data_IF_184145959126
#
_entry.id   IF_184145959126
#
_cell.length_a   1.000
_cell.length_b   1.000
_cell.length_c   1.000
_cell.angle_alpha   90.00
_cell.angle_beta   90.00
_cell.angle_gamma   90.00
#
_symmetry.space_group_name_H-M   'P 1'
#
loop_
_entity.id
_entity.type
_entity.pdbx_description
1 polymer ?
#
# COMPACT_ATOMS: atom_id res chain seq x y z
N UNK A 1 14.55 -46.58 18.88
CA UNK A 1 13.53 -46.03 19.03
C UNK A 1 13.83 -44.67 19.82
N UNK A 2 13.83 -43.41 19.09
CA UNK A 2 14.53 -42.03 19.82
C UNK A 2 13.08 -41.67 20.31
N UNK A 3 13.18 -41.36 22.07
CA UNK A 3 12.19 -40.21 21.92
C UNK A 3 12.40 -38.79 21.54
N UNK A 4 11.44 -38.58 20.84
CA UNK A 4 11.33 -37.12 20.93
C UNK A 4 11.00 -36.01 22.22
N UNK A 5 12.13 -34.90 22.57
CA UNK A 5 12.07 -34.44 23.49
C UNK A 5 10.65 -33.63 23.53
N UNK A 6 9.42 -33.21 24.00
CA UNK A 6 8.79 -32.06 23.63
C UNK A 6 9.35 -30.48 23.49
N UNK A 7 9.09 -29.92 22.50
CA UNK A 7 9.40 -29.18 21.85
C UNK A 7 9.31 -27.72 22.86
N UNK A 8 10.28 -27.32 23.37
CA UNK A 8 10.45 -25.96 24.20
C UNK A 8 10.16 -25.00 23.24
N UNK A 9 8.94 -24.43 22.54
CA UNK A 9 8.56 -23.09 22.55
C UNK A 9 9.76 -22.32 22.52
N UNK A 10 10.14 -21.31 21.66
CA UNK A 10 11.09 -20.49 21.57
C UNK A 10 10.70 -19.36 22.73
N UNK A 11 11.25 -19.02 23.34
CA UNK A 11 11.26 -17.92 24.49
C UNK A 11 10.60 -16.63 24.44
N UNK A 12 10.59 -16.33 22.67
CA UNK A 12 10.38 -15.22 22.31
C UNK A 12 8.33 -14.74 22.80
N UNK A 13 7.94 -16.18 22.52
CA UNK A 13 6.41 -15.97 22.12
C UNK A 13 5.60 -15.51 23.19
N UNK A 14 6.41 -16.13 24.36
CA UNK A 14 6.03 -15.80 26.18
C UNK A 14 5.57 -14.31 26.51
N UNK A 15 6.73 -13.69 25.39
CA UNK A 15 7.07 -12.30 25.89
C UNK A 15 6.38 -11.30 24.90
N UNK A 16 5.38 -11.50 23.69
CA UNK A 16 5.09 -10.67 22.87
C UNK A 16 3.41 -10.98 22.49
N UNK A 17 3.11 -9.01 23.08
CA UNK A 17 2.04 -8.76 23.56
C UNK A 17 1.05 -8.30 22.45
N UNK A 18 -0.19 -8.69 22.01
CA UNK A 18 -0.92 -8.58 20.82
C UNK A 18 -1.87 -7.07 21.87
N UNK A 19 -2.01 -5.93 20.94
CA UNK A 19 -2.62 -4.85 21.23
C UNK A 19 -3.90 -4.56 20.20
N UNK A 20 -5.24 -4.11 20.40
CA UNK A 20 -6.30 -3.71 19.65
C UNK A 20 -6.95 -2.45 20.13
N UNK A 21 -6.40 -1.39 19.25
CA UNK A 21 -6.82 0.01 19.88
C UNK A 21 -5.97 0.04 21.63
N UNK A 22 -4.90 0.18 21.86
CA UNK A 22 -4.06 -0.27 22.60
C UNK A 22 -4.66 -0.93 24.06
N UNK A 23 -5.92 -1.51 23.59
CA UNK A 23 -6.32 -2.63 24.75
C UNK A 23 -5.42 -3.94 24.47
N UNK A 24 -4.71 -4.64 25.69
CA UNK A 24 -3.83 -6.07 25.13
C UNK A 24 -5.31 -7.04 25.17
N UNK A 25 -4.65 -8.43 24.59
CA UNK A 25 -5.49 -9.22 24.18
C UNK A 25 -4.46 -10.42 23.84
N UNK A 26 -5.14 -11.75 23.89
CA UNK A 26 -3.85 -12.78 23.03
C UNK A 26 -4.83 -12.71 21.36
N UNK A 27 -3.57 -13.46 20.59
CA UNK A 27 -3.85 -13.08 19.55
C UNK A 27 -5.09 -13.81 18.64
N UNK A 28 -5.80 -14.72 19.38
CA UNK A 28 -6.66 -15.74 18.96
C UNK A 28 -8.19 -15.16 19.41
N UNK A 29 -7.98 -13.82 20.77
CA UNK A 29 -9.02 -12.79 21.26
C UNK A 29 -9.28 -12.14 20.44
N UNK A 30 -8.01 -11.37 18.89
CA UNK A 30 -8.04 -9.92 18.55
C UNK A 30 -9.61 -9.96 17.65
N UNK A 31 -10.14 -10.86 17.19
CA UNK A 31 -11.59 -11.12 16.81
C UNK A 31 -12.75 -10.60 18.05
N UNK A 32 -12.55 -10.91 18.77
CA UNK A 32 -13.67 -10.90 20.44
C UNK A 32 -13.33 -9.65 20.55
N UNK A 33 -12.39 -9.03 20.70
CA UNK A 33 -12.02 -8.03 21.40
C UNK A 33 -12.28 -6.38 20.75
N UNK A 34 -12.37 -6.69 19.01
CA UNK A 34 -12.71 -5.87 18.31
C UNK A 34 -14.27 -5.70 18.55
N UNK A 35 -15.27 -6.91 18.54
CA UNK A 35 -16.50 -6.85 18.83
C UNK A 35 -16.76 -6.77 20.06
N UNK A 36 -16.17 -7.00 21.49
CA UNK A 36 -16.89 -6.73 22.35
C UNK A 36 -16.58 -5.03 22.72
N UNK A 37 -15.73 -4.74 21.93
CA UNK A 37 -15.30 -3.10 22.38
C UNK A 37 -15.63 -2.58 21.51
N UNK A 38 -16.69 -3.05 20.51
CA UNK A 38 -17.02 -1.86 19.17
C UNK A 38 -16.44 -1.24 18.44
N UNK A 39 -14.90 -1.72 18.04
CA UNK A 39 -13.68 -0.97 17.56
C UNK A 39 -13.88 -1.10 16.02
N UNK A 40 -15.01 -1.71 15.45
CA UNK A 40 -15.36 -2.18 14.38
C UNK A 40 -15.57 -0.87 13.83
N UNK A 41 -16.26 0.17 14.60
CA UNK A 41 -17.52 1.46 13.90
C UNK A 41 -15.92 2.68 13.11
N UNK A 42 -14.82 2.35 13.48
CA UNK A 42 -13.87 3.35 13.26
C UNK A 42 -12.49 2.51 12.50
N UNK A 43 -11.30 3.13 12.50
CA UNK A 43 -9.96 2.59 12.33
C UNK A 43 -9.84 1.26 13.48
N UNK A 44 -8.89 0.44 12.91
CA UNK A 44 -9.22 -0.44 13.64
C UNK A 44 -7.41 -0.38 14.04
N UNK A 45 -6.56 -0.61 15.06
CA UNK A 45 -5.28 -0.29 15.26
C UNK A 45 -4.90 -1.70 16.22
N UNK A 46 -4.53 -2.67 15.31
CA UNK A 46 -3.61 -3.67 15.79
C UNK A 46 -1.82 -3.78 16.24
N UNK A 47 -1.81 -3.52 16.97
CA UNK A 47 -0.01 -3.60 17.52
C UNK A 47 0.40 -5.12 17.92
N UNK A 48 1.84 -5.61 17.47
CA UNK A 48 2.60 -6.20 18.43
C UNK A 48 3.75 -5.68 18.80
N UNK A 49 3.79 -5.50 20.34
CA UNK A 49 4.88 -5.52 21.41
C UNK A 49 5.79 -6.66 21.96
N UNK A 50 6.80 -6.39 22.14
CA UNK A 50 7.73 -6.96 22.69
C UNK A 50 8.01 -6.57 24.12
N UNK A 51 7.30 -7.42 24.93
CA UNK A 51 7.78 -6.85 26.49
C UNK A 51 8.32 -7.35 27.70
N UNK A 52 9.36 -6.72 27.84
CA UNK A 52 10.35 -6.81 28.75
C UNK A 52 10.01 -7.47 30.37
N UNK A 53 9.43 -7.09 30.64
CA UNK A 53 9.02 -7.37 32.49
C UNK A 53 10.56 -6.76 32.78
N UNK A 54 10.34 -5.73 33.25
CA UNK A 54 11.85 -5.36 34.52
C UNK A 54 12.45 -6.39 35.40
N UNK A 55 12.08 -7.29 35.47
CA UNK A 55 12.14 -8.32 36.01
C UNK A 55 14.07 -8.74 36.02
N UNK A 56 14.09 -8.57 34.22
CA UNK A 56 15.41 -9.01 33.90
C UNK A 56 16.19 -7.92 33.59
N UNK A 57 16.19 -7.24 33.73
CA UNK A 57 17.44 -5.73 34.74
C UNK A 57 18.59 -7.03 35.60
N UNK A 58 19.05 -7.95 34.82
CA UNK A 58 20.50 -8.03 35.40
C UNK A 58 21.42 -7.06 36.00
N UNK A 59 21.12 -6.87 37.23
CA UNK A 59 22.21 -6.47 38.53
C UNK A 59 23.44 -7.30 38.27
N UNK A 60 23.79 -7.02 37.73
CA UNK A 60 25.55 -8.00 38.12
C UNK A 60 26.02 -7.32 38.83
N UNK A 61 26.10 -7.86 40.13
CA UNK A 61 27.09 -7.23 41.54
C UNK A 61 28.46 -7.20 40.84
N UNK A 62 29.43 -6.21 40.69
CA UNK A 62 30.86 -6.50 40.88
C UNK A 62 31.35 -5.78 42.03
N UNK A 63 32.27 -6.68 42.66
CA UNK A 63 32.84 -6.20 43.85
C UNK A 63 33.92 -5.82 43.22
N UNK A 64 34.59 -4.25 43.38
CA UNK A 64 35.82 -3.51 43.44
C UNK A 64 36.28 -3.24 44.48
N UNK A 65 36.89 -4.09 45.00
CA UNK A 65 37.54 -4.01 46.65
C UNK A 65 36.34 -4.14 47.72
N UNK A 66 35.94 -2.91 48.30
CA UNK A 66 35.45 -3.59 49.47
C UNK A 66 33.62 -2.51 49.45
N UNK A 67 33.79 -1.85 48.14
CA UNK A 67 32.45 -1.89 47.77
C UNK A 67 31.77 -2.43 46.39
N UNK A 68 30.39 -2.34 46.70
CA UNK A 68 29.11 -3.18 45.99
C UNK A 68 29.14 -2.47 45.05
N UNK A 69 29.32 -2.91 43.79
CA UNK A 69 28.53 -1.87 42.80
C UNK A 69 27.74 -2.70 41.74
N UNK A 70 26.71 -2.50 41.45
CA UNK A 70 25.49 -2.51 40.22
C UNK A 70 25.43 -2.07 39.31
N UNK A 71 25.99 -3.00 38.21
CA UNK A 71 25.91 -2.62 37.03
C UNK A 71 24.71 -2.88 36.39
N UNK A 72 23.80 -2.09 35.97
CA UNK A 72 22.30 -2.55 34.76
C UNK A 72 23.47 -3.12 34.08
N UNK A 73 23.63 -4.68 33.21
CA UNK A 73 23.34 -5.18 32.03
C UNK A 73 22.10 -4.99 31.07
N UNK A 74 21.82 -4.08 30.65
CA UNK A 74 20.62 -3.84 29.34
C UNK A 74 21.09 -4.66 28.48
N UNK A 75 20.36 -6.18 27.73
CA UNK A 75 20.71 -6.69 27.23
C UNK A 75 20.50 -6.11 25.98
N UNK A 76 21.51 -5.43 24.89
CA UNK A 76 21.35 -5.05 23.90
C UNK A 76 20.48 -5.28 22.67
N UNK A 77 19.53 -6.45 23.39
CA UNK A 77 18.52 -7.22 22.17
C UNK A 77 16.98 -6.54 22.94
N UNK A 78 16.57 -5.95 24.16
CA UNK A 78 15.28 -5.95 24.69
C UNK A 78 14.66 -4.02 24.57
N UNK A 79 15.24 -3.83 23.51
CA UNK A 79 14.42 -2.23 23.04
C UNK A 79 13.66 -2.24 22.27
N UNK A 80 12.13 -2.32 23.11
CA UNK A 80 10.97 -2.44 22.62
C UNK A 80 10.44 -2.21 21.45
N UNK A 81 10.93 -3.61 20.56
CA UNK A 81 9.96 -3.90 19.64
C UNK A 81 8.47 -3.65 19.62
N UNK A 82 8.25 -3.55 18.25
CA UNK A 82 6.60 -3.10 17.78
C UNK A 82 6.70 -3.02 16.19
N UNK A 83 5.42 -3.50 16.46
CA UNK A 83 5.01 -3.65 14.73
C UNK A 83 3.40 -2.80 14.87
N UNK A 84 2.88 -2.36 14.40
CA UNK A 84 1.63 -1.61 14.12
C UNK A 84 1.20 -1.82 12.98
N UNK A 85 0.19 -2.40 12.43
CA UNK A 85 -0.90 -1.79 11.44
C UNK A 85 -2.73 -1.97 11.65
N UNK A 86 -2.62 -1.10 10.49
CA UNK A 86 -3.84 0.03 10.82
C UNK A 86 -4.74 0.08 9.47
N UNK A 87 -6.22 0.02 9.84
CA UNK A 87 -7.14 -0.04 8.38
C UNK A 87 -7.84 0.87 9.03
N UNK A 88 -8.58 1.68 8.11
CA UNK A 88 -10.09 2.56 8.24
C UNK A 88 -10.89 1.29 7.92
N UNK A 89 -12.33 0.59 8.87
CA UNK A 89 -12.95 -0.34 8.40
C UNK A 89 -14.26 0.01 8.46
N UNK A 90 -14.62 1.56 8.18
CA UNK A 90 -15.52 2.06 7.85
C UNK A 90 -16.81 1.55 6.83
N UNK A 91 -16.04 1.73 5.25
CA UNK A 91 -16.37 1.34 4.51
C UNK A 91 -16.61 -0.27 4.01
N UNK A 92 -15.83 -1.05 4.69
CA UNK A 92 -15.60 -2.69 4.73
C UNK A 92 -16.91 -2.74 5.43
N UNK A 93 -17.98 -2.03 6.50
CA UNK A 93 -18.62 -2.72 7.76
C UNK A 93 -19.53 -1.90 6.92
N UNK A 94 -20.20 -1.06 6.53
CA UNK A 94 -21.19 -0.62 5.86
C UNK A 94 -21.66 -1.30 4.76
N UNK A 95 -20.92 -2.60 4.40
CA UNK A 95 -21.40 -4.14 3.29
C UNK A 95 -21.07 -4.82 4.07
N UNK A 96 -20.50 -5.14 4.98
CA UNK A 96 -20.46 -6.81 4.76
C UNK A 96 -20.76 -7.01 6.53
N UNK A 97 -21.01 -5.94 7.23
CA UNK A 97 -21.65 -5.85 8.88
C UNK A 97 -20.29 -6.81 10.07
N UNK A 98 -19.92 -6.11 10.85
CA UNK A 98 -19.22 -6.95 11.79
C UNK A 98 -19.06 -8.07 12.41
N UNK A 99 -20.16 -8.77 12.49
CA UNK A 99 -20.24 -10.15 12.41
C UNK A 99 -20.49 -11.32 11.48
N UNK A 100 -19.62 -10.22 10.38
CA UNK A 100 -20.08 -11.62 8.80
C UNK A 100 -18.32 -12.27 8.61
N UNK A 101 -18.49 -13.03 8.49
CA UNK A 101 -17.45 -14.10 7.80
C UNK A 101 -15.83 -13.61 7.23
N UNK A 102 -16.64 -12.30 6.06
CA UNK A 102 -15.55 -11.76 5.60
C UNK A 102 -14.66 -10.20 6.31
N UNK A 103 -15.38 -9.88 7.61
CA UNK A 103 -15.30 -9.65 8.44
C UNK A 103 -14.00 -9.96 9.16
N UNK A 104 -14.30 -10.69 9.92
CA UNK A 104 -13.99 -12.35 10.45
C UNK A 104 -12.42 -12.54 9.79
N UNK A 105 -12.29 -12.87 8.21
CA UNK A 105 -11.21 -13.21 7.66
C UNK A 105 -10.33 -11.23 7.60
N UNK A 106 -11.05 -10.50 7.31
CA UNK A 106 -10.47 -9.14 7.30
C UNK A 106 -9.09 -9.33 8.10
N UNK A 107 -10.02 -9.15 9.24
CA UNK A 107 -9.28 -9.39 11.01
C UNK A 107 -8.08 -10.63 10.95
N UNK A 108 -8.28 -11.58 10.11
CA UNK A 108 -7.32 -12.78 10.50
C UNK A 108 -6.12 -11.94 9.63
N UNK A 109 -6.32 -11.40 8.17
CA UNK A 109 -5.55 -11.15 7.37
C UNK A 109 -4.26 -9.67 8.16
N UNK A 110 -5.47 -8.72 8.51
CA UNK A 110 -4.63 -7.69 9.41
C UNK A 110 -3.39 -8.25 10.32
N UNK A 111 -4.01 -9.23 11.27
CA UNK A 111 -2.95 -9.98 12.25
C UNK A 111 -2.09 -10.84 11.61
N UNK A 112 -2.43 -11.90 10.22
CA UNK A 112 -0.77 -12.21 9.73
C UNK A 112 0.07 -11.55 8.90
N UNK A 113 -0.45 -10.16 8.62
CA UNK A 113 0.13 -9.14 8.12
C UNK A 113 0.65 -8.37 8.84
N UNK A 114 0.11 -8.28 10.67
CA UNK A 114 1.08 -7.45 11.72
C UNK A 114 2.31 -8.56 11.96
N UNK A 115 2.16 -9.85 12.17
CA UNK A 115 3.02 -11.16 12.43
C UNK A 115 4.04 -10.81 11.50
N UNK A 116 3.90 -10.68 10.06
CA UNK A 116 5.02 -10.66 9.45
C UNK A 116 5.94 -9.30 9.14
N UNK A 117 5.07 -8.28 9.40
CA UNK A 117 5.62 -7.08 9.40
C UNK A 117 6.99 -7.29 10.60
N UNK A 118 6.35 -8.14 11.89
CA UNK A 118 7.23 -7.74 13.01
C UNK A 118 8.28 -8.86 13.02
N UNK A 119 7.81 -9.70 12.05
CA UNK A 119 9.04 -10.77 11.84
C UNK A 119 9.99 -10.27 10.68
N UNK A 120 9.56 -9.71 9.91
CA UNK A 120 10.75 -9.26 8.84
C UNK A 120 11.71 -7.78 9.24
N UNK A 121 11.05 -7.34 10.44
CA UNK A 121 11.63 -6.81 10.66
C UNK A 121 12.93 -7.24 11.95
N UNK A 122 12.97 -7.88 12.38
CA UNK A 122 14.40 -8.78 12.58
C UNK A 122 14.92 -9.89 11.83
N UNK A 123 14.07 -10.86 10.86
CA UNK A 123 14.91 -11.56 9.71
C UNK A 123 14.25 -10.70 8.46
N UNK A 124 14.58 -9.99 8.01
CA UNK A 124 13.98 -9.57 6.51
C UNK A 124 14.65 -10.39 5.41
N UNK A 125 15.77 -11.50 5.52
CA UNK A 125 16.76 -12.54 4.56
C UNK A 125 15.32 -13.15 4.51
N UNK A 126 14.85 -13.79 5.77
CA UNK A 126 13.99 -14.88 6.02
C UNK A 126 12.26 -14.42 5.53
N UNK A 127 12.05 -12.93 5.89
CA UNK A 127 10.68 -13.34 5.87
C UNK A 127 10.37 -11.95 5.03
N UNK A 128 11.41 -11.05 3.91
CA UNK A 128 10.72 -10.39 3.37
C UNK A 128 9.44 -10.70 2.65
N UNK A 129 9.80 -11.94 1.39
CA UNK A 129 8.68 -12.27 0.51
C UNK A 129 7.11 -12.71 1.50
N UNK A 130 7.29 -13.37 2.23
CA UNK A 130 6.01 -13.24 3.10
C UNK A 130 5.81 -11.96 4.08
N UNK A 131 6.42 -11.29 4.47
CA UNK A 131 5.64 -9.55 4.48
C UNK A 131 4.93 -9.15 3.42
N UNK A 132 5.68 -9.23 1.85
CA UNK A 132 5.28 -8.23 1.04
C UNK A 132 3.97 -9.83 0.63
N UNK A 133 3.71 -10.38 1.04
CA UNK A 133 2.62 -11.42 0.05
C UNK A 133 1.50 -11.33 1.59
N UNK A 134 1.19 -11.17 2.63
CA UNK A 134 0.94 -10.76 3.51
C UNK A 134 -0.14 -9.94 3.38
N UNK A 135 0.84 -8.67 2.99
CA UNK A 135 0.14 -7.27 3.11
C UNK A 135 -0.32 -6.94 1.91
N UNK A 136 0.11 -7.57 0.48
CA UNK A 136 -0.69 -7.67 -0.45
C UNK A 136 -1.77 -8.44 -0.72
N UNK A 137 -1.93 -9.85 0.35
CA UNK A 137 -3.44 -10.24 0.63
C UNK A 137 -4.14 -9.52 1.21
N UNK A 138 -4.13 -9.06 2.55
CA UNK A 138 -4.94 -7.98 3.23
C UNK A 138 -5.34 -7.34 2.70
N UNK A 139 -4.29 -6.29 1.73
CA UNK A 139 -5.17 -4.90 0.83
C UNK A 139 -5.99 -5.10 -0.11
N UNK A 140 -5.77 -6.49 -0.67
CA UNK A 140 -6.33 -6.75 -2.02
C UNK A 140 -7.90 -7.01 -1.80
N UNK A 141 -7.50 -7.83 -0.72
CA UNK A 141 -8.84 -8.50 -0.37
C UNK A 141 -9.54 -7.21 0.48
N UNK A 142 -8.95 -6.65 1.29
CA UNK A 142 -9.77 -5.29 1.43
C UNK A 142 -10.60 -4.68 0.62
N UNK A 143 -9.70 -4.33 -0.46
CA UNK A 143 -9.83 -3.00 -1.50
C UNK A 143 -10.96 -3.73 -2.43
N UNK A 144 -11.00 -5.29 -2.66
CA UNK A 144 -11.90 -5.46 -3.69
C UNK A 144 -13.49 -6.07 -2.56
N UNK A 145 -13.47 -5.95 -1.41
CA UNK A 145 -14.60 -5.86 -0.54
C UNK A 145 -15.14 -4.50 -0.33
N UNK A 146 -14.32 -3.23 -0.19
CA UNK A 146 -14.56 -1.83 0.01
C UNK A 146 -14.91 -1.12 -1.87
N UNK A 147 -14.08 -1.45 -2.63
CA UNK A 147 -14.56 -0.83 -4.08
C UNK A 147 -15.27 -1.67 -5.28
N UNK A 148 -15.61 -0.66 -6.09
CA UNK A 148 -15.89 -1.26 -7.18
C UNK A 148 -14.65 -1.44 -8.14
N UNK A 149 -14.01 -2.27 -8.68
CA UNK A 149 -13.07 -2.94 -9.66
C UNK A 149 -12.93 -2.65 -10.69
N UNK A 150 -13.67 -2.91 -11.50
CA UNK A 150 -14.67 -3.10 -12.97
C UNK A 150 -14.52 -1.70 -13.68
N UNK A 151 -14.05 -0.55 -13.10
CA UNK A 151 -13.67 0.62 -13.60
C UNK A 151 -12.03 1.27 -14.35
N UNK A 152 -11.91 1.33 -15.33
CA UNK A 152 -10.75 0.57 -16.17
C UNK A 152 -9.16 1.80 -15.47
N UNK A 153 -9.41 2.64 -14.76
CA UNK A 153 -8.59 3.40 -14.44
C UNK A 153 -8.88 3.73 -13.06
N UNK A 154 -9.79 2.73 -12.42
CA UNK A 154 -9.88 2.84 -10.98
C UNK A 154 -8.80 1.02 -10.88
N UNK A 155 -8.69 0.20 -11.03
CA UNK A 155 -7.67 -0.51 -11.10
C UNK A 155 -6.71 -0.44 -11.03
N UNK A 156 -6.20 0.34 -12.42
CA UNK A 156 -4.54 1.53 -11.73
C UNK A 156 -4.42 1.79 -10.82
N UNK A 157 -5.27 2.97 -9.91
CA UNK A 157 -5.30 3.26 -8.70
C UNK A 157 -4.64 2.50 -7.78
N UNK A 158 -5.88 1.25 -7.90
CA UNK A 158 -5.87 0.82 -6.66
C UNK A 158 -4.76 -0.05 -6.65
N UNK A 159 -4.32 -0.68 -7.77
CA UNK A 159 -2.93 -1.49 -7.92
C UNK A 159 -1.57 -0.64 -7.47
N UNK A 160 -1.31 0.31 -7.79
CA UNK A 160 -0.51 1.71 -7.41
C UNK A 160 -0.40 1.74 -5.70
N UNK A 161 -1.98 1.89 -5.15
CA UNK A 161 -1.84 2.42 -3.87
C UNK A 161 -1.15 0.84 -3.32
N UNK A 162 -1.68 -0.33 -3.73
CA UNK A 162 -1.39 -1.44 -2.59
C UNK A 162 -0.49 -1.54 -2.58
N UNK A 163 0.53 -1.73 -3.89
CA UNK A 163 2.10 -2.12 -4.26
C UNK A 163 3.54 -0.86 -3.63
N UNK A 164 2.41 0.68 -3.40
CA UNK A 164 3.23 1.44 -2.78
C UNK A 164 3.05 1.19 -1.03
N UNK A 165 1.69 0.17 -1.04
CA UNK A 165 2.24 0.19 1.04
C UNK A 165 2.67 -1.17 1.07
N UNK A 166 2.97 -1.97 0.31
CA UNK A 166 3.75 -3.07 0.08
C UNK A 166 4.92 -2.42 0.51
N UNK A 167 5.94 -1.82 -0.32
CA UNK A 167 7.47 -1.22 -0.82
C UNK A 167 7.13 -0.48 0.56
N UNK A 168 6.78 0.45 0.95
CA UNK A 168 7.04 1.03 2.31
C UNK A 168 7.10 0.10 3.65
N UNK A 169 6.17 -0.64 3.69
CA UNK A 169 6.30 -1.67 4.53
C UNK A 169 7.59 -2.35 4.74
N UNK A 170 8.31 -2.60 3.22
CA UNK A 170 8.90 -3.60 2.58
C UNK A 170 10.11 -3.08 3.08
N UNK A 171 10.51 -1.90 2.85
CA UNK A 171 11.67 -1.05 2.75
C UNK A 171 11.71 -0.37 4.24
N UNK A 172 10.47 -0.14 5.23
CA UNK A 172 10.98 -0.17 6.69
C UNK A 172 11.36 -0.92 7.47
N UNK A 173 10.73 -2.19 6.90
CA UNK A 173 11.43 -3.72 7.77
C UNK A 173 12.77 -4.11 7.12
N UNK A 174 13.25 -3.72 5.83
CA UNK A 174 14.44 -3.76 5.84
C UNK A 174 15.45 -2.86 6.64
N UNK A 175 15.30 -1.46 6.70
CA UNK A 175 15.74 -0.56 7.48
C UNK A 175 15.76 -1.14 8.70
N UNK A 176 14.80 -1.68 9.49
CA UNK A 176 14.68 -1.95 10.62
C UNK A 176 15.63 -2.65 11.08
N UNK A 177 16.04 -3.89 9.89
CA UNK A 177 16.21 -5.38 10.37
C UNK A 177 17.96 -5.43 9.71
N UNK A 178 18.18 -4.10 9.36
CA UNK A 178 20.05 -4.20 8.60
C UNK A 178 20.52 -2.67 9.06
N UNK A 179 19.63 -1.54 9.64
CA UNK A 179 20.33 -0.74 10.23
C UNK A 179 21.28 -0.92 11.17
N UNK A 180 22.20 -0.35 10.97
CA UNK A 180 23.32 0.27 12.38
C UNK A 180 23.00 1.23 12.85
N UNK A 181 22.46 0.68 13.92
CA UNK A 181 22.59 1.91 15.66
C UNK A 181 20.63 1.43 16.50
N UNK A 182 21.10 0.60 17.36
CA UNK A 182 20.40 0.18 18.74
C UNK A 182 20.73 1.29 19.37
N UNK A 183 21.35 2.97 18.84
CA UNK A 183 21.45 3.96 19.94
C UNK A 183 21.54 5.49 18.79
N UNK A 184 20.40 6.13 19.30
CA UNK A 184 20.09 7.47 18.91
C UNK A 184 19.56 7.78 17.60
N UNK A 185 19.91 6.85 16.39
CA UNK A 185 19.96 7.53 15.01
C UNK A 185 18.36 6.75 14.29
N UNK A 186 17.25 7.55 14.33
CA UNK A 186 16.24 7.29 13.35
C UNK A 186 16.12 7.42 11.96
N UNK A 187 15.53 6.19 11.50
CA UNK A 187 15.55 5.77 9.88
C UNK A 187 14.86 7.04 9.27
N UNK A 188 15.30 7.36 8.28
CA UNK A 188 15.29 8.29 7.46
C UNK A 188 13.46 7.72 7.01
N UNK A 189 13.09 9.52 6.78
CA UNK A 189 11.53 9.83 6.56
C UNK A 189 11.21 9.35 5.45
N UNK A 190 9.76 8.35 5.52
CA UNK A 190 9.74 7.26 3.68
C UNK A 190 8.09 8.62 3.42
N UNK A 191 7.80 9.53 4.14
CA UNK A 191 6.61 10.76 3.78
C UNK A 191 6.68 10.35 2.03
N UNK A 192 5.91 10.25 1.69
CA UNK A 192 4.83 10.65 0.53
C UNK A 192 4.34 12.02 0.36
N UNK A 193 4.50 12.74 0.12
CA UNK A 193 3.94 14.17 -0.06
C UNK A 193 3.34 14.02 -1.55
N UNK A 194 1.99 14.18 -1.63
CA UNK A 194 0.75 14.09 -2.51
C UNK A 194 0.29 15.51 -2.27
N UNK A 195 0.26 16.28 -2.22
CA UNK A 195 -0.51 17.63 -1.89
C UNK A 195 -0.31 18.36 -2.93
N UNK A 196 0.37 17.87 -4.06
CA UNK A 196 0.55 18.63 -5.31
C UNK A 196 -0.70 18.11 -6.11
N UNK A 197 -1.78 17.00 -5.00
CA UNK A 197 -3.05 16.47 -6.09
C UNK A 197 -4.40 17.31 -5.50
N UNK A 198 -4.56 18.01 -6.03
CA UNK A 198 -5.49 19.30 -5.42
C UNK A 198 -7.25 18.43 -4.92
N UNK A 199 -7.09 17.15 -5.75
CA UNK A 199 -8.09 16.61 -5.64
C UNK A 199 -8.65 15.47 -5.36
N UNK A 200 -9.12 14.76 -4.26
CA UNK A 200 -9.07 13.63 -3.82
C UNK A 200 -10.11 12.72 -4.74
N UNK A 201 -9.29 10.76 -5.25
CA UNK A 201 -9.88 10.09 -5.99
C UNK A 201 -11.23 10.20 -5.83
N UNK A 202 -11.68 10.43 -6.94
CA UNK A 202 -13.83 10.23 -7.12
C UNK A 202 -13.80 8.92 -8.10
N UNK A 203 -14.44 8.17 -7.89
CA UNK A 203 -14.85 6.78 -8.66
C UNK A 203 -16.21 7.52 -9.54
N UNK A 204 -16.78 8.40 -9.40
CA UNK A 204 -17.53 8.91 -10.45
C UNK A 204 -17.25 10.08 -11.59
N UNK A 205 -15.41 10.19 -11.83
CA UNK A 205 -15.06 11.21 -12.35
C UNK A 205 -15.40 10.55 -13.80
N UNK A 206 -15.31 11.33 -14.90
CA UNK A 206 -14.81 11.22 -16.38
C UNK A 206 -13.59 10.39 -16.64
N UNK A 207 -13.50 9.27 -17.46
CA UNK A 207 -12.80 9.14 -17.88
C UNK A 207 -10.90 10.12 -18.11
N UNK A 208 -11.25 11.20 -18.53
CA UNK A 208 -10.25 11.96 -18.71
C UNK A 208 -9.59 12.57 -17.73
N UNK A 209 -10.97 12.85 -16.41
CA UNK A 209 -10.47 13.57 -14.99
C UNK A 209 -9.32 12.44 -14.17
N UNK A 210 -9.73 11.18 -14.34
CA UNK A 210 -9.28 9.70 -14.21
C UNK A 210 -8.01 9.81 -14.37
N UNK A 211 -7.36 9.70 -15.84
CA UNK A 211 -6.30 9.27 -16.15
C UNK A 211 -5.80 10.66 -16.40
N UNK A 212 -5.99 11.88 -16.35
CA UNK A 212 -4.96 13.23 -15.52
C UNK A 212 -4.63 12.39 -14.39
N UNK A 213 -5.51 12.28 -13.36
CA UNK A 213 -4.83 12.29 -11.96
C UNK A 213 -3.91 10.84 -11.82
N UNK A 214 -4.35 9.67 -12.28
CA UNK A 214 -3.39 8.67 -12.53
C UNK A 214 -1.91 9.39 -13.46
N UNK A 215 -1.84 9.91 -14.26
CA UNK A 215 -0.92 10.59 -14.64
C UNK A 215 -0.18 11.45 -13.74
N UNK A 216 -0.77 12.49 -12.96
CA UNK A 216 -0.02 13.18 -12.19
C UNK A 216 0.31 12.59 -10.83
N UNK A 217 -0.69 11.14 -9.99
CA UNK A 217 -0.14 10.48 -9.33
C UNK A 217 1.39 9.88 -9.49
N UNK A 218 1.34 9.44 -11.19
CA UNK A 218 2.34 8.39 -11.09
C UNK A 218 3.48 9.17 -11.10
N UNK A 219 3.57 10.21 -12.03
CA UNK A 219 4.42 11.26 -11.99
C UNK A 219 5.18 11.89 -10.48
N UNK A 220 4.32 12.22 -9.31
CA UNK A 220 4.51 12.60 -8.13
C UNK A 220 5.30 11.53 -7.42
N UNK A 221 4.24 9.88 -7.81
CA UNK A 221 5.42 9.00 -7.12
C UNK A 221 6.75 8.51 -7.61
N UNK A 222 6.72 8.39 -8.75
CA UNK A 222 8.34 8.64 -9.59
C UNK A 222 9.36 9.14 -8.61
N UNK A 223 9.11 10.93 -8.83
CA UNK A 223 9.86 11.97 -8.42
C UNK A 223 10.27 11.62 -7.27
N UNK A 224 9.08 11.62 -6.09
CA UNK A 224 9.02 11.28 -4.74
C UNK A 224 10.30 9.90 -4.45
N UNK A 225 10.38 8.72 -4.90
CA UNK A 225 10.79 7.94 -4.71
C UNK A 225 12.21 8.10 -5.10
N UNK A 226 12.72 8.54 -5.93
CA UNK A 226 14.34 8.75 -6.30
C UNK A 226 14.48 9.78 -4.73
N UNK A 227 14.21 11.37 -4.39
CA UNK A 227 14.49 11.76 -3.35
C UNK A 227 14.56 10.90 -2.15
N UNK A 228 13.28 9.97 -1.65
CA UNK A 228 13.36 9.06 -0.63
C UNK A 228 14.80 8.22 -0.59
N UNK A 229 14.86 7.64 -1.83
CA UNK A 229 16.54 6.87 -2.41
C UNK A 229 17.30 7.23 -2.04
N UNK A 230 17.55 8.73 -2.92
CA UNK A 230 18.90 9.44 -2.24
C UNK A 230 18.97 10.16 -0.85
N UNK A 231 18.35 10.24 0.19
CA UNK A 231 18.34 10.40 1.57
C UNK A 231 18.37 8.96 2.49
N UNK A 232 18.01 7.84 2.09
CA UNK A 232 18.05 6.41 2.61
C UNK A 232 19.78 6.22 1.93
N UNK A 233 20.29 6.36 0.81
CA UNK A 233 21.74 6.05 0.40
C UNK A 233 22.78 6.98 1.10
N UNK A 234 21.96 8.30 1.63
CA UNK A 234 23.01 8.92 2.27
C UNK A 234 22.97 8.80 4.01
N UNK A 235 22.42 7.77 4.32
CA UNK A 235 22.26 7.92 5.80
C UNK A 235 23.66 6.99 5.93
N UNK A 236 24.38 7.16 7.14
CA UNK A 236 25.27 6.57 7.59
C UNK A 236 25.02 5.44 8.40
N UNK A 237 23.22 5.03 8.23
CA UNK A 237 23.07 3.86 9.62
C UNK A 237 23.31 2.49 8.30
N UNK A 238 23.32 2.45 7.22
CA UNK A 238 23.62 1.53 6.60
C UNK A 238 25.01 1.75 5.74
N UNK A 239 25.33 0.18 6.15
CA UNK A 239 26.61 0.06 5.18
C UNK A 239 26.81 0.25 3.34
N UNK A 240 27.66 -0.31 2.80
CA UNK A 240 27.49 -0.60 1.19
C UNK A 240 26.64 -1.50 0.88
N UNK A 241 26.72 -2.53 1.51
CA UNK A 241 25.77 -3.63 0.79
C UNK A 241 24.25 -3.89 1.29
N UNK A 242 23.99 -2.88 2.39
CA UNK A 242 22.74 -2.79 2.39
C UNK A 242 21.96 -1.53 2.04
N UNK A 243 22.93 -0.71 1.60
CA UNK A 243 22.76 0.32 0.02
C UNK A 243 22.59 0.04 -0.80
N UNK A 244 23.25 -1.46 -1.39
CA UNK A 244 22.91 -1.71 -2.99
C UNK A 244 21.76 -2.56 -2.74
N UNK A 245 21.57 -3.13 -1.71
CA UNK A 245 20.02 -4.12 -1.82
C UNK A 245 19.07 -2.97 -1.45
N UNK A 246 18.91 -1.88 -0.88
CA UNK A 246 18.15 -0.55 -1.25
C UNK A 246 18.06 -0.22 -2.34
N UNK A 247 18.80 0.18 -3.02
CA UNK A 247 19.00 0.38 -4.59
C UNK A 247 18.28 0.06 -5.21
N UNK A 248 18.36 -1.68 -5.41
CA UNK A 248 17.69 -2.77 -6.04
C UNK A 248 16.15 -2.50 -5.67
N UNK A 249 15.58 -2.80 -4.45
CA UNK A 249 14.36 -2.87 -4.29
C UNK A 249 13.89 -1.39 -4.33
N UNK A 250 13.85 -0.27 -4.30
CA UNK A 250 13.72 1.11 -4.97
C UNK A 250 13.82 0.72 -6.66
N UNK A 251 15.04 0.35 -7.34
CA UNK A 251 14.74 0.11 -9.04
C UNK A 251 13.61 -0.57 -9.08
N UNK A 252 13.51 -2.32 -8.26
CA UNK A 252 11.96 -2.99 -8.58
C UNK A 252 11.29 -2.17 -8.30
N UNK A 253 10.66 -1.11 -7.59
CA UNK A 253 9.22 -0.55 -7.34
C UNK A 253 9.48 0.34 -8.55
N UNK A 254 9.87 1.12 -8.85
CA UNK A 254 10.44 2.11 -9.76
C UNK A 254 9.65 1.59 -10.98
N UNK A 255 10.10 0.24 -11.27
CA UNK A 255 10.05 -0.43 -12.50
C UNK A 255 8.33 -0.62 -12.59
N UNK A 256 8.07 -0.85 -11.34
CA UNK A 256 6.43 -1.54 -11.04
C UNK A 256 5.63 0.06 -11.37
N UNK A 257 6.03 1.02 -11.41
CA UNK A 257 5.58 2.48 -11.65
C UNK A 257 5.29 2.42 -12.73
N UNK A 258 6.53 2.52 -13.65
CA UNK A 258 6.91 2.32 -15.16
C UNK A 258 5.82 1.42 -15.84
N UNK A 259 5.60 0.39 -15.46
CA UNK A 259 4.41 -0.76 -15.64
C UNK A 259 3.06 -0.01 -16.46
N UNK A 260 2.63 0.58 -14.55
CA UNK A 260 1.72 1.21 -14.57
C UNK A 260 1.59 2.24 -15.58
N UNK A 261 2.58 3.60 -15.88
CA UNK A 261 2.57 4.26 -16.82
C UNK A 261 2.36 3.58 -18.33
N UNK A 262 2.96 2.39 -18.52
CA UNK A 262 2.62 1.60 -19.83
C UNK A 262 1.34 1.23 -20.02
N UNK A 263 0.44 0.70 -18.85
CA UNK A 263 -0.93 0.36 -18.69
C UNK A 263 -2.02 1.54 -18.86
N UNK A 264 -1.51 2.18 -18.55
CA UNK A 264 -2.30 3.53 -18.56
C UNK A 264 -2.34 4.26 -19.88
N UNK A 265 -1.10 4.23 -20.48
CA UNK A 265 -1.38 4.89 -22.27
C UNK A 265 -2.00 3.72 -22.84
N UNK A 266 -1.57 2.38 -22.74
CA UNK A 266 -2.54 1.57 -23.69
C UNK A 266 -4.02 1.82 -23.59
N UNK A 267 -4.64 2.46 -22.15
CA UNK A 267 -5.71 2.53 -21.89
C UNK A 267 -6.23 3.60 -22.47
N UNK A 268 -5.50 4.84 -22.45
CA UNK A 268 -5.53 5.91 -23.04
C UNK A 268 -6.32 6.01 -24.59
N UNK A 269 -4.96 5.08 -24.87
CA UNK A 269 -5.55 4.96 -26.55
C UNK A 269 -6.85 3.88 -26.76
N UNK A 270 -7.11 3.00 -26.06
CA UNK A 270 -7.96 1.91 -26.42
C UNK A 270 -9.49 2.88 -26.20
N UNK A 271 -9.88 3.53 -25.47
CA UNK A 271 -10.51 4.80 -24.88
C UNK A 271 -10.62 5.80 -25.99
N UNK A 272 -9.98 6.47 -26.39
CA UNK A 272 -9.72 7.29 -27.32
C UNK A 272 -10.55 7.21 -28.97
N UNK A 273 -10.03 5.53 -29.31
CA UNK A 273 -10.53 4.69 -30.30
C UNK A 273 -12.53 4.01 -29.86
N UNK A 274 -12.64 4.34 -28.47
CA UNK A 274 -14.24 4.09 -28.69
C UNK A 274 -14.69 5.33 -28.70
N UNK A 275 -14.25 6.23 -28.43
CA UNK A 275 -14.73 7.60 -28.23
C UNK A 275 -15.14 8.37 -29.89
N UNK A 276 -13.68 7.95 -30.39
CA UNK A 276 -13.75 8.03 -31.83
C UNK A 276 -14.76 7.43 -32.76
N UNK A 277 -14.94 6.23 -32.49
CA UNK A 277 -15.91 5.47 -32.60
C UNK A 277 -17.47 5.68 -32.95
N UNK A 278 -17.34 6.11 -31.24
CA UNK A 278 -18.85 6.30 -30.85
C UNK A 278 -19.39 7.68 -32.30
N UNK A 279 -18.15 8.57 -32.05
CA UNK A 279 -18.48 9.86 -32.66
C UNK A 279 -18.56 9.39 -34.03
N UNK A 280 -18.08 8.58 -34.97
CA UNK A 280 -18.10 8.11 -36.17
C UNK A 280 -19.58 7.26 -35.82
N UNK A 281 -19.99 6.72 -35.21
CA UNK A 281 -21.45 5.76 -35.04
C UNK A 281 -22.32 6.45 -34.91
N UNK A 282 -22.42 7.77 -34.08
CA UNK A 282 -23.17 8.93 -34.04
C UNK A 282 -23.23 9.74 -35.30
N UNK A 283 -21.92 9.96 -35.84
CA UNK A 283 -22.09 10.96 -37.32
C UNK A 283 -22.41 9.87 -38.49
N UNK A 284 -22.25 9.01 -38.49
CA UNK A 284 -22.92 8.08 -39.11
C UNK A 284 -24.27 7.73 -39.57
N UNK A 285 -24.75 7.55 -38.00
CA UNK A 285 -26.23 7.35 -37.45
C UNK A 285 -27.26 8.55 -37.56
N UNK A 286 -26.37 10.04 -37.61
CA UNK A 286 -26.92 10.88 -38.06
C UNK A 286 -27.09 11.34 -39.69
N UNK A 287 -25.42 10.54 -40.49
CA UNK A 287 -26.02 10.51 -41.91
C UNK A 287 -26.91 10.11 -42.51
N UNK A 288 -27.33 8.37 -41.57
CA UNK A 288 -28.16 8.10 -42.50
C UNK A 288 -29.80 8.22 -42.04
N UNK A 289 -30.03 8.93 -41.29
CA UNK A 289 -30.72 9.60 -40.30
C UNK A 289 -31.71 10.88 -40.67
N UNK A 290 -30.10 11.53 -41.76
CA UNK A 290 -30.45 13.21 -42.01
C UNK A 290 -31.82 12.86 -43.12
N UNK A 291 -33.03 13.41 -42.89
CA UNK A 291 -34.32 13.31 -43.67
C UNK A 291 -33.19 13.77 -44.49
N UNK A 292 -33.64 12.72 -45.28
CA UNK A 292 -33.07 13.18 -47.08
C UNK A 292 -34.18 14.75 -47.36
N UNK A 293 -34.00 15.85 -47.44
CA UNK A 293 -34.80 17.23 -47.56
C UNK A 293 -34.78 16.58 -48.62
N UNK A 294 -36.39 16.41 -49.33
CA UNK A 294 -36.27 16.62 -50.90
C UNK A 294 -36.91 18.20 -51.17
N UNK A 295 -35.64 19.23 -50.88
CA UNK A 295 -35.87 20.50 -51.21
C UNK A 295 -34.22 20.82 -51.42
N UNK A 296 -33.92 20.79 -52.72
CA UNK A 296 -33.17 21.65 -53.73
C UNK A 296 -32.21 21.18 -54.19
N UNK A 297 -32.48 20.42 -55.37
CA UNK A 297 -31.83 19.52 -56.45
C UNK A 297 -32.36 19.77 -57.60
N UNK A 298 -33.38 21.18 -57.51
CA UNK A 298 -34.41 21.28 -58.67
C UNK A 298 -33.90 23.23 -58.76
N UNK A 299 -32.15 23.39 -58.63
CA UNK A 299 -31.96 24.88 -59.38
C UNK A 299 -31.18 24.64 -59.82
N UNK A 300 -30.21 23.88 -60.86
CA UNK A 300 -29.54 23.83 -61.46
C UNK A 300 -30.10 23.40 -62.89
N UNK A 301 -31.18 24.16 -63.65
CA UNK A 301 -31.08 24.01 -64.87
C UNK A 301 -30.73 25.18 -65.61
N UNK A 302 -29.88 25.18 -66.33
CA UNK A 302 -29.34 26.08 -67.87
C UNK A 302 -28.93 27.22 -67.70
N UNK A 303 -27.80 27.34 -68.32
CA UNK A 303 -26.83 28.94 -69.02
C UNK A 303 -27.60 29.82 -70.02
N UNK A 304 -28.18 30.45 -69.79
CA UNK A 304 -28.03 31.07 -71.19
C UNK A 304 -27.29 31.84 -71.35
N UNK A 305 -26.77 31.13 -72.72
CA UNK A 305 -26.21 31.66 -73.95
C UNK A 305 -27.38 32.66 -74.62
N UNK A 306 -27.51 33.86 -74.45
CA UNK A 306 -27.88 34.54 -75.95
C UNK A 306 -27.02 35.69 -76.23
N UNK A 307 -26.36 35.56 -77.33
CA UNK A 307 -26.34 36.43 -78.09
C UNK A 307 -27.11 37.60 -78.81
N UNK A 308 -27.15 38.73 -78.60
CA UNK A 308 -27.30 39.73 -79.45
C UNK A 308 -26.16 40.61 -79.73
N UNK A 309 -26.15 40.60 -80.65
CA UNK A 309 -25.38 41.81 -81.35
C UNK A 309 -25.80 43.67 -81.31
N UNK A 310 -24.65 44.65 -80.61
CA UNK A 310 -24.02 45.72 -81.25
C UNK A 310 -22.53 45.68 -80.85
#
# INVERSE_FOLDING_TARGET
MYSKKPGTEPLRDKWTKYFVNDIECEREAIYQTILDNKFYTDSIALAKKYHFELHEKNIKEERIGYALHYKETKSDKSENRYAYFSLNTKEFIAKHNPTSNEYKILVERMSHALDMIYEAQQDYAQYSEKLRTAIRNCMIFFCENTNDMTAPYTEIAYKLSIELFVFLSDILAFGLSEGKVFNHKELPSLVVDLSGIKEKWNVNWADSKKSQFVNEYLSILLQQMESIRELWMRSDLFDESSKNKMADIFAEFKLMIKLQQVKKDTLDKALANVHDRLTLSNNSYNFYYQPQSTKEANESECPKLSNTFR
#
